data_IF_772456624293
#
_entry.id   IF_772456624293
#
_cell.length_a   1.000
_cell.length_b   1.000
_cell.length_c   1.000
_cell.angle_alpha   90.00
_cell.angle_beta   90.00
_cell.angle_gamma   90.00
#
_symmetry.space_group_name_H-M   'P 1'
#
loop_
_entity.id
_entity.type
_entity.pdbx_description
1 polymer ?
#
# COMPACT_ATOMS: atom_id res chain seq x y z
N UNK A 1 2.72 20.15 -28.42
CA UNK A 1 2.37 19.81 -27.43
C UNK A 1 0.86 18.00 -27.64
N UNK A 2 1.55 17.14 -28.10
CA UNK A 2 0.30 16.13 -28.70
C UNK A 2 -0.42 16.10 -27.14
N UNK A 3 -1.52 15.28 -28.04
CA UNK A 3 -2.69 15.43 -27.70
C UNK A 3 -2.69 14.20 -26.42
N UNK A 4 -2.88 14.16 -25.55
CA UNK A 4 -3.03 12.68 -24.19
C UNK A 4 -4.06 11.49 -24.71
N UNK A 5 -3.25 10.61 -25.04
CA UNK A 5 -3.88 8.95 -25.28
C UNK A 5 -5.35 9.16 -24.62
N UNK A 6 -6.47 8.44 -26.05
CA UNK A 6 -7.93 8.57 -24.66
C UNK A 6 -7.53 7.57 -23.51
N UNK A 7 -6.93 6.67 -23.03
CA UNK A 7 -7.29 5.73 -22.02
C UNK A 7 -6.81 6.91 -20.81
N UNK A 8 -6.24 8.03 -20.70
CA UNK A 8 -6.17 9.10 -20.19
C UNK A 8 -6.62 10.01 -19.94
N UNK A 9 -7.67 10.45 -21.06
CA UNK A 9 -8.55 11.22 -20.86
C UNK A 9 -9.71 10.87 -20.51
N UNK A 10 -9.88 9.38 -20.10
CA UNK A 10 -11.44 9.06 -19.37
C UNK A 10 -10.76 9.01 -18.58
N UNK A 11 -9.83 8.87 -17.60
CA UNK A 11 -9.14 9.25 -16.25
C UNK A 11 -9.81 10.85 -16.07
N UNK A 12 -9.14 11.51 -16.56
CA UNK A 12 -9.18 13.10 -16.45
C UNK A 12 -10.30 14.01 -16.61
N UNK A 13 -11.41 13.68 -17.35
CA UNK A 13 -12.27 14.09 -17.57
C UNK A 13 -13.81 13.53 -17.16
N UNK A 14 -13.69 12.27 -16.46
CA UNK A 14 -14.73 11.35 -16.01
C UNK A 14 -14.03 12.31 -14.78
N UNK A 15 -13.16 12.76 -14.18
CA UNK A 15 -12.79 13.14 -12.76
C UNK A 15 -12.94 15.34 -12.84
N UNK A 16 -13.10 15.81 -13.87
CA UNK A 16 -12.97 17.02 -14.18
C UNK A 16 -13.74 17.18 -15.08
N UNK A 17 -15.21 17.95 -15.36
CA UNK A 17 -15.06 19.27 -14.46
C UNK A 17 -15.01 19.44 -12.94
N UNK A 18 -15.41 18.37 -11.87
CA UNK A 18 -14.64 18.55 -10.34
C UNK A 18 -13.68 18.12 -10.18
N UNK A 19 -12.67 18.62 -10.97
CA UNK A 19 -10.98 18.62 -10.90
C UNK A 19 -10.53 19.73 -9.85
N UNK A 20 -11.80 20.81 -9.24
CA UNK A 20 -10.94 21.30 -8.14
C UNK A 20 -11.40 21.10 -7.28
N UNK A 21 -11.99 19.94 -6.47
CA UNK A 21 -12.49 19.17 -5.84
C UNK A 21 -11.14 18.57 -4.70
N UNK A 22 -10.63 18.89 -3.93
CA UNK A 22 -9.42 18.59 -3.11
C UNK A 22 -8.24 20.11 -3.08
N UNK A 23 -8.42 20.86 -2.07
CA UNK A 23 -7.59 22.03 -1.78
C UNK A 23 -6.17 21.91 -1.75
N UNK A 24 -5.24 20.85 -2.15
CA UNK A 24 -4.55 21.12 -2.25
C UNK A 24 -3.66 21.82 -3.71
N UNK A 25 -2.39 21.83 -3.46
CA UNK A 25 -1.93 22.69 -4.76
C UNK A 25 -1.89 22.09 -5.70
N UNK A 26 -1.80 20.75 -5.86
CA UNK A 26 -1.79 19.95 -7.24
C UNK A 26 -0.52 19.65 -7.47
N UNK A 27 0.64 20.76 -7.46
CA UNK A 27 2.07 20.94 -7.42
C UNK A 27 2.60 20.39 -6.25
N UNK A 28 3.82 18.88 -6.61
CA UNK A 28 4.64 19.38 -5.16
C UNK A 28 5.69 20.46 -4.89
N UNK A 29 5.80 20.94 -3.66
CA UNK A 29 6.44 21.91 -2.77
C UNK A 29 7.92 21.23 -3.20
N UNK A 30 8.63 22.63 -2.63
CA UNK A 30 10.02 22.30 -2.73
C UNK A 30 10.16 21.14 -1.40
N UNK A 31 9.53 21.43 -0.52
CA UNK A 31 9.86 20.46 0.88
C UNK A 31 8.84 18.83 0.07
N UNK A 32 7.83 18.85 -0.70
CA UNK A 32 7.64 17.48 -1.12
C UNK A 32 9.22 17.06 -1.81
N UNK A 33 9.77 17.48 -2.69
CA UNK A 33 10.77 16.95 -3.62
C UNK A 33 11.80 16.77 -2.58
N UNK A 34 12.30 17.65 -2.11
CA UNK A 34 13.35 17.15 -0.73
C UNK A 34 12.74 15.96 -0.06
N UNK A 35 11.97 15.50 0.78
CA UNK A 35 11.14 14.73 1.14
C UNK A 35 11.40 13.48 -0.01
N UNK A 36 10.88 13.19 -0.67
CA UNK A 36 11.33 12.03 -2.01
C UNK A 36 12.30 12.30 -2.26
N UNK A 37 13.18 13.05 -2.31
CA UNK A 37 14.34 12.63 -2.73
C UNK A 37 15.40 12.50 -1.65
N UNK A 38 15.35 12.49 -0.09
CA UNK A 38 15.81 11.55 0.66
C UNK A 38 14.79 9.86 1.30
N UNK A 39 13.84 9.95 0.79
CA UNK A 39 13.08 8.88 0.43
C UNK A 39 14.05 8.10 -0.76
N UNK A 40 14.07 8.83 -1.58
CA UNK A 40 14.74 7.59 -2.71
C UNK A 40 16.19 7.53 -1.98
N UNK A 41 16.85 8.17 -1.60
CA UNK A 41 18.33 8.12 -1.76
C UNK A 41 18.68 7.07 -0.62
N UNK A 42 17.41 7.47 0.44
CA UNK A 42 17.50 5.98 1.71
C UNK A 42 17.10 5.11 0.97
N UNK A 43 16.25 4.56 0.30
CA UNK A 43 15.67 3.55 -0.06
C UNK A 43 17.25 2.85 -1.24
N UNK A 44 17.62 3.73 -2.17
CA UNK A 44 18.84 3.31 -3.15
C UNK A 44 20.37 3.12 -1.70
N UNK A 45 20.09 4.47 -0.76
CA UNK A 45 21.49 3.54 0.10
C UNK A 45 21.56 2.66 0.95
N UNK A 46 20.34 1.40 1.24
CA UNK A 46 20.00 0.91 1.99
C UNK A 46 19.54 -0.60 1.04
N UNK A 47 18.86 -0.26 0.06
CA UNK A 47 19.19 -1.70 -1.42
C UNK A 47 20.27 -1.80 -2.16
N UNK A 48 20.82 -0.73 -2.09
CA UNK A 48 22.21 -0.89 -2.91
C UNK A 48 23.59 -1.63 -1.93
N UNK A 49 23.77 -1.85 -0.96
CA UNK A 49 24.74 -2.65 -0.06
C UNK A 49 23.89 -3.51 -0.50
N UNK A 50 23.03 -4.32 0.08
CA UNK A 50 22.98 -5.65 -0.50
C UNK A 50 22.81 -6.03 -1.87
N UNK A 51 22.38 -5.23 -3.10
CA UNK A 51 22.53 -5.95 -4.61
C UNK A 51 24.39 -5.94 -4.71
N UNK A 52 25.31 -4.44 -3.99
CA UNK A 52 26.74 -5.18 -4.24
C UNK A 52 27.30 -6.30 -4.15
N UNK A 53 26.82 -6.51 -2.55
CA UNK A 53 27.09 -8.06 -2.04
C UNK A 53 26.77 -9.00 -2.44
N UNK A 54 25.59 -8.78 -3.05
CA UNK A 54 25.70 -10.35 -4.56
C UNK A 54 26.01 -9.89 -5.69
N UNK A 55 26.19 -9.08 -6.25
CA UNK A 55 27.24 -8.62 -7.13
C UNK A 55 28.30 -9.68 -6.91
N UNK A 56 29.05 -9.19 -5.68
CA UNK A 56 30.59 -9.51 -5.47
C UNK A 56 31.05 -10.66 -4.97
N UNK A 57 29.54 -11.62 -4.19
CA UNK A 57 29.68 -12.74 -4.02
C UNK A 57 29.85 -14.13 -5.87
N UNK A 58 28.84 -13.44 -6.59
CA UNK A 58 28.95 -13.77 -7.81
C UNK A 58 30.21 -13.50 -8.73
N UNK A 59 30.68 -12.32 -8.61
CA UNK A 59 32.02 -12.32 -9.33
C UNK A 59 33.66 -12.89 -8.57
N UNK A 60 33.60 -12.71 -7.27
CA UNK A 60 34.90 -12.86 -6.74
C UNK A 60 34.61 -13.69 -5.56
N UNK A 61 33.79 -14.19 -4.71
CA UNK A 61 33.84 -14.91 -4.02
C UNK A 61 34.28 -13.85 -2.18
N UNK A 62 34.67 -12.98 -2.11
CA UNK A 62 35.29 -12.35 -1.36
C UNK A 62 34.32 -11.73 -0.62
N UNK A 63 34.06 -12.00 0.89
CA UNK A 63 32.65 -10.90 1.84
C UNK A 63 33.36 -9.50 1.42
N UNK A 64 32.83 -8.55 1.40
CA UNK A 64 33.10 -7.25 1.39
C UNK A 64 33.02 -6.86 2.86
N UNK A 65 33.59 -6.77 3.70
CA UNK A 65 33.74 -6.12 5.18
C UNK A 65 33.19 -4.43 5.26
N UNK A 66 31.62 -4.58 5.03
CA UNK A 66 30.64 -3.29 4.91
C UNK A 66 30.88 -2.55 6.72
N UNK A 67 31.07 -3.06 7.82
CA UNK A 67 31.28 -2.93 9.29
C UNK A 67 31.55 -1.24 9.60
N UNK A 68 32.62 -0.56 8.34
CA UNK A 68 33.74 0.12 9.39
C UNK A 68 33.63 2.26 8.85
N UNK A 69 32.72 1.72 7.98
CA UNK A 69 32.37 3.38 7.43
C UNK A 69 30.78 3.53 7.84
N UNK A 70 30.88 5.19 6.74
CA UNK A 70 29.21 5.85 6.63
C UNK A 70 28.32 4.46 6.32
N UNK A 71 28.29 3.88 5.67
CA UNK A 71 27.91 2.68 4.86
C UNK A 71 27.55 1.56 5.93
N UNK A 72 28.30 1.75 7.45
CA UNK A 72 28.04 0.38 8.24
C UNK A 72 26.75 1.62 9.31
N UNK A 73 27.01 2.14 9.20
CA UNK A 73 25.87 3.36 10.07
C UNK A 73 24.70 3.57 9.51
N UNK A 74 24.60 3.43 7.74
CA UNK A 74 23.41 3.02 6.88
C UNK A 74 23.09 2.06 7.30
N UNK A 75 23.51 0.72 7.17
CA UNK A 75 23.00 -0.56 7.15
C UNK A 75 22.88 -0.99 9.09
N UNK A 76 23.00 0.25 9.82
CA UNK A 76 22.68 -0.03 11.31
C UNK A 76 20.82 -0.71 11.01
N UNK A 77 20.67 -1.70 11.29
CA UNK A 77 19.03 -2.34 11.01
C UNK A 77 18.11 -1.25 12.00
N UNK A 78 18.63 -0.63 12.96
CA UNK A 78 17.82 0.27 14.06
C UNK A 78 17.39 1.42 13.56
N UNK A 79 18.60 2.21 13.01
CA UNK A 79 18.95 3.26 12.05
C UNK A 79 18.23 3.16 11.17
N UNK A 80 18.17 2.43 10.45
CA UNK A 80 17.08 1.85 8.99
C UNK A 80 15.71 2.01 9.56
N UNK A 81 15.41 1.75 10.29
CA UNK A 81 14.00 1.20 10.88
C UNK A 81 13.43 2.30 11.50
N UNK A 82 13.81 2.85 11.74
CA UNK A 82 13.45 4.74 12.38
C UNK A 82 13.67 5.62 11.94
N UNK A 83 14.63 5.91 10.65
CA UNK A 83 14.79 6.85 9.75
C UNK A 83 13.87 6.64 8.46
N UNK A 84 13.45 5.22 8.00
CA UNK A 84 12.80 4.80 7.06
C UNK A 84 11.25 4.90 7.44
N UNK A 85 10.78 4.78 8.92
CA UNK A 85 9.27 5.01 9.17
C UNK A 85 9.06 6.68 9.37
N UNK A 86 10.46 7.34 9.38
CA UNK A 86 10.11 9.02 9.71
C UNK A 86 9.59 9.18 8.41
N UNK A 87 10.82 9.19 7.48
CA UNK A 87 10.53 9.75 5.81
C UNK A 87 9.62 9.58 5.52
N UNK A 88 8.80 8.10 5.26
CA UNK A 88 7.44 7.46 5.13
C UNK A 88 6.64 8.58 5.64
N UNK A 89 6.20 8.29 7.01
CA UNK A 89 5.09 9.71 7.81
C UNK A 89 5.33 10.89 6.83
N UNK A 90 6.22 11.72 6.87
CA UNK A 90 6.77 12.77 6.29
C UNK A 90 6.36 12.97 4.67
N UNK A 91 6.55 11.60 4.19
CA UNK A 91 6.23 11.88 2.68
C UNK A 91 4.48 11.68 2.42
N UNK A 92 4.08 10.71 2.85
CA UNK A 92 2.55 11.02 3.53
C UNK A 92 1.85 11.92 3.73
N UNK A 93 2.07 13.17 4.83
CA UNK A 93 2.03 13.95 5.45
C UNK A 93 1.92 15.14 4.00
N UNK A 94 3.24 14.80 3.36
CA UNK A 94 3.30 15.72 1.93
C UNK A 94 2.59 15.56 1.22
N UNK A 95 2.45 14.21 0.64
CA UNK A 95 1.86 13.96 -0.33
C UNK A 95 -0.06 14.10 0.03
N UNK A 96 -0.54 14.21 1.02
CA UNK A 96 -1.83 14.27 1.69
C UNK A 96 -2.20 15.89 1.63
N UNK A 97 -1.24 16.47 2.15
CA UNK A 97 -1.31 18.30 1.96
C UNK A 97 -0.99 18.80 0.25
N UNK A 98 -0.20 17.48 -0.36
CA UNK A 98 -0.79 18.38 -1.94
C UNK A 98 -1.63 17.68 -2.99
N UNK A 99 -2.28 16.73 -1.91
CA UNK A 99 -3.53 16.03 -2.71
C UNK A 99 -4.56 16.28 -2.09
N UNK A 100 -4.82 16.91 -1.31
CA UNK A 100 -5.66 17.11 -0.56
C UNK A 100 -6.31 18.23 1.08
N UNK A 101 -7.27 17.83 1.76
CA UNK A 101 -8.01 18.65 2.12
C UNK A 101 -8.44 18.40 3.30
N UNK A 102 -8.68 18.74 4.57
CA UNK A 102 -9.55 18.22 5.77
C UNK A 102 -10.06 19.96 6.11
N UNK A 103 -11.67 19.48 6.16
CA UNK A 103 -12.84 20.57 6.06
C UNK A 103 -13.53 19.59 7.09
N UNK A 104 -13.94 21.18 8.07
CA UNK A 104 -15.59 20.39 9.01
C UNK A 104 -16.73 20.10 8.05
N UNK A 105 -17.58 19.18 7.95
CA UNK A 105 -18.24 18.53 7.07
C UNK A 105 -19.55 19.77 7.08
N UNK A 106 -19.73 20.58 6.50
CA UNK A 106 -20.74 21.51 6.09
C UNK A 106 -22.13 21.62 6.00
N UNK A 107 -21.80 20.34 5.41
CA UNK A 107 -23.51 20.02 5.03
C UNK A 107 -24.43 19.10 6.06
N UNK A 108 -25.77 19.51 6.61
CA UNK A 108 -26.78 18.16 7.06
C UNK A 108 -27.00 17.56 6.50
N UNK A 109 -26.11 16.45 6.12
CA UNK A 109 -26.92 15.02 5.29
C UNK A 109 -27.53 14.23 5.96
N UNK A 110 -29.00 14.79 6.46
CA UNK A 110 -30.13 14.33 6.56
C UNK A 110 -29.94 14.15 8.17
N UNK A 111 -30.96 13.17 8.94
CA UNK A 111 -31.00 12.68 10.47
C UNK A 111 -30.39 11.78 11.10
N UNK A 112 -28.96 11.75 10.05
CA UNK A 112 -27.74 10.56 10.73
C UNK A 112 -27.15 10.94 10.07
N UNK A 113 -26.00 12.13 9.77
CA UNK A 113 -24.71 12.44 9.86
C UNK A 113 -24.78 13.57 11.29
N UNK A 114 -23.75 13.30 11.79
CA UNK A 114 -23.37 14.24 12.90
C UNK A 114 -22.85 15.31 12.91
N UNK A 115 -23.39 16.45 13.22
CA UNK A 115 -23.08 17.69 12.65
C UNK A 115 -21.73 18.03 13.43
N UNK A 116 -20.45 18.02 12.44
CA UNK A 116 -19.54 18.53 13.04
C UNK A 116 -18.07 17.44 12.75
N UNK A 117 -18.36 16.60 11.74
CA UNK A 117 -17.25 15.33 11.68
C UNK A 117 -16.47 16.19 10.17
N UNK A 118 -14.74 15.82 10.65
CA UNK A 118 -13.77 16.27 9.95
C UNK A 118 -14.31 14.90 8.47
N UNK A 119 -14.35 15.88 7.47
CA UNK A 119 -14.33 15.10 6.18
C UNK A 119 -12.95 15.50 5.24
N UNK A 120 -12.37 14.29 5.26
CA UNK A 120 -10.83 14.51 4.05
C UNK A 120 -11.24 14.39 2.58
N UNK A 121 -10.85 15.10 1.76
CA UNK A 121 -11.19 15.16 0.47
C UNK A 121 -9.38 14.59 -0.29
N UNK A 122 -9.37 13.88 -1.23
CA UNK A 122 -8.32 13.63 -1.61
C UNK A 122 -7.83 13.56 -3.14
N UNK A 123 -7.75 14.26 -4.27
CA UNK A 123 -7.81 14.72 -5.35
C UNK A 123 -6.83 12.62 -6.03
N UNK A 124 -7.61 12.09 -6.30
CA UNK A 124 -7.42 11.35 -6.86
C UNK A 124 -6.07 10.51 -7.84
N UNK A 125 -4.97 9.30 -7.87
CA UNK A 125 -4.33 9.65 -8.13
C UNK A 125 -4.53 8.69 -9.99
N UNK A 126 -3.80 9.20 -11.10
CA UNK A 126 -4.14 8.49 -12.24
C UNK A 126 -4.02 7.20 -12.23
N UNK A 127 -4.83 6.40 -12.86
CA UNK A 127 -4.81 4.41 -12.86
C UNK A 127 -3.22 4.30 -13.39
N UNK A 128 -2.59 4.74 -14.23
CA UNK A 128 -1.35 4.22 -14.96
C UNK A 128 -0.23 4.60 -13.76
N UNK A 129 -0.19 5.66 -12.82
CA UNK A 129 0.31 5.94 -11.65
C UNK A 129 0.53 5.28 -10.70
N UNK A 130 -0.78 4.56 -10.01
CA UNK A 130 -1.86 3.58 -9.29
C UNK A 130 -0.77 2.30 -9.27
N UNK A 131 -1.21 1.64 -10.63
CA UNK A 131 -0.56 0.53 -11.17
C UNK A 131 1.10 0.18 -11.17
N UNK A 132 1.40 1.91 -11.60
CA UNK A 132 3.05 1.91 -11.32
C UNK A 132 3.49 1.06 -9.59
N UNK A 133 2.62 2.33 -8.89
CA UNK A 133 3.08 1.81 -7.26
C UNK A 133 2.95 0.49 -6.91
N UNK A 134 1.29 0.08 -7.29
CA UNK A 134 1.64 -1.77 -7.21
C UNK A 134 2.79 -2.35 -7.66
N UNK A 135 2.96 -2.22 -8.96
CA UNK A 135 4.34 -3.02 -9.13
C UNK A 135 5.47 -2.96 -8.59
N UNK A 136 5.95 -1.38 -8.60
CA UNK A 136 6.73 -1.15 -7.25
C UNK A 136 6.72 -1.60 -5.84
N UNK A 137 5.85 -1.86 -5.48
CA UNK A 137 5.43 -2.21 -4.07
C UNK A 137 5.50 -3.66 -4.52
N UNK A 138 5.23 -4.67 -5.19
CA UNK A 138 5.65 -5.96 -5.24
C UNK A 138 6.87 -6.38 -5.47
N UNK A 139 7.48 -5.48 -5.80
CA UNK A 139 8.69 -5.70 -6.90
C UNK A 139 9.57 -5.21 -5.35
N UNK A 140 9.61 -4.51 -4.83
CA UNK A 140 10.22 -4.20 -3.50
C UNK A 140 10.17 -4.98 -2.39
N UNK A 141 8.89 -5.50 -2.30
CA UNK A 141 8.33 -6.46 -1.46
C UNK A 141 8.93 -7.85 -1.25
N UNK A 142 9.12 -8.32 -2.63
CA UNK A 142 9.53 -9.70 -3.39
C UNK A 142 10.87 -9.52 -3.06
N UNK A 143 12.00 -8.48 -3.45
CA UNK A 143 13.08 -8.28 -3.00
C UNK A 143 13.74 -7.75 -1.20
N UNK A 144 12.73 -7.47 -0.64
CA UNK A 144 13.28 -7.26 0.85
C UNK A 144 12.52 -8.77 1.60
N UNK A 145 11.62 -9.48 0.69
CA UNK A 145 12.01 -11.26 1.50
C UNK A 145 12.57 -11.95 0.60
N UNK A 146 13.38 -11.95 -0.50
CA UNK A 146 13.78 -12.75 -1.18
C UNK A 146 15.30 -12.23 -1.39
N UNK A 147 15.51 -11.53 -1.33
CA UNK A 147 17.20 -10.55 -0.83
C UNK A 147 18.20 -11.34 0.47
N UNK A 148 17.59 -11.18 1.67
CA UNK A 148 17.90 -12.14 2.51
C UNK A 148 18.16 -13.94 2.51
N UNK A 149 17.60 -14.30 1.85
CA UNK A 149 17.73 -15.31 1.70
C UNK A 149 19.25 -15.88 0.29
N UNK A 150 19.87 -15.20 -0.46
CA UNK A 150 20.76 -15.05 -1.54
C UNK A 150 22.08 -14.94 -0.89
N UNK A 151 22.04 -14.72 0.57
CA UNK A 151 23.21 -13.76 0.68
C UNK A 151 23.53 -14.50 2.60
N UNK A 152 24.53 -14.55 2.86
CA UNK A 152 24.73 -15.13 4.25
C UNK A 152 24.70 -13.60 4.92
N UNK A 153 23.30 -13.05 6.01
CA UNK A 153 23.22 -12.31 6.34
C UNK A 153 23.19 -11.95 8.06
N UNK A 154 23.76 -11.37 8.15
CA UNK A 154 23.70 -10.83 9.78
C UNK A 154 22.23 -10.82 10.33
N UNK A 155 22.01 -12.01 11.47
CA UNK A 155 20.68 -12.25 11.75
C UNK A 155 19.62 -10.68 12.25
N UNK A 156 20.41 -9.69 12.91
CA UNK A 156 19.93 -8.56 13.15
C UNK A 156 19.19 -7.51 11.47
N UNK A 157 20.20 -7.53 10.63
CA UNK A 157 19.86 -7.19 9.44
C UNK A 157 18.95 -8.09 8.62
N UNK A 158 18.84 -9.36 8.54
CA UNK A 158 17.73 -10.09 8.15
C UNK A 158 16.54 -9.68 9.02
N UNK A 159 16.54 -9.48 10.45
CA UNK A 159 15.20 -9.43 10.90
C UNK A 159 14.26 -8.09 10.69
N UNK A 160 15.45 -6.38 10.12
CA UNK A 160 15.23 -5.75 10.01
C UNK A 160 15.04 -5.54 8.02
N UNK A 161 15.02 -6.55 7.21
CA UNK A 161 15.25 -6.34 6.27
C UNK A 161 13.57 -7.90 6.13
N UNK A 162 13.61 -7.93 6.78
CA UNK A 162 12.21 -9.26 7.24
C UNK A 162 11.44 -7.98 7.16
N UNK A 163 11.45 -7.46 8.41
CA UNK A 163 10.10 -6.58 9.30
C UNK A 163 9.79 -5.51 7.90
N UNK A 164 10.56 -5.00 7.14
CA UNK A 164 10.08 -4.23 6.06
C UNK A 164 9.38 -4.79 4.73
N UNK A 165 9.84 -5.87 5.02
CA UNK A 165 8.64 -6.97 3.87
C UNK A 165 7.55 -7.31 4.72
N UNK A 166 7.51 -7.59 5.72
CA UNK A 166 6.32 -7.73 6.62
C UNK A 166 5.17 -6.26 6.91
N UNK A 167 6.00 -5.11 6.55
CA UNK A 167 4.87 -3.77 6.73
C UNK A 167 4.52 -3.43 5.66
N UNK A 168 5.31 -3.88 4.50
CA UNK A 168 4.80 -3.61 2.93
C UNK A 168 4.13 -4.64 2.14
N UNK A 169 3.84 -5.85 2.63
CA UNK A 169 3.09 -6.76 3.02
C UNK A 169 1.35 -6.00 2.77
N UNK A 170 0.82 -5.83 3.65
CA UNK A 170 -0.01 -5.27 3.96
C UNK A 170 -0.77 -3.80 3.27
N UNK A 171 0.43 -2.75 3.05
CA UNK A 171 0.29 -1.98 2.32
C UNK A 171 -0.01 -2.35 0.84
N UNK A 172 0.68 -2.93 0.33
CA UNK A 172 0.47 -3.82 -1.08
C UNK A 172 -0.74 -4.47 -1.33
N UNK A 173 -1.28 -4.95 -0.63
CA UNK A 173 -2.72 -5.53 -0.12
C UNK A 173 -3.91 -4.49 -0.28
N UNK A 174 -3.74 -3.61 0.50
CA UNK A 174 -4.32 -1.95 0.32
C UNK A 174 -4.41 -1.64 -0.99
N UNK A 175 -3.25 -1.31 -1.36
CA UNK A 175 -3.19 -1.25 -2.92
C UNK A 175 -4.26 -1.41 -3.73
N UNK A 176 -3.92 -2.64 -3.92
CA UNK A 176 -4.52 -3.92 -4.41
C UNK A 176 -5.81 -3.65 -4.68
N UNK A 177 -6.04 -3.72 -3.59
CA UNK A 177 -7.93 -3.21 -3.10
C UNK A 177 -8.57 -2.06 -3.58
N UNK A 178 -7.58 -0.76 -3.32
CA UNK A 178 -7.79 0.29 -3.59
C UNK A 178 -7.94 0.42 -5.58
N UNK A 179 -7.00 -0.14 -5.79
CA UNK A 179 -6.87 -0.25 -7.05
C UNK A 179 -7.90 -1.02 -8.11
N UNK A 180 -8.51 -2.16 -7.58
CA UNK A 180 -9.85 -2.79 -7.28
C UNK A 180 -10.97 -1.92 -7.61
N UNK A 181 -11.14 -1.01 -6.43
CA UNK A 181 -11.93 -0.08 -6.02
C UNK A 181 -12.32 1.03 -6.93
N UNK A 182 -11.16 1.75 -7.74
CA UNK A 182 -11.00 2.80 -8.52
C UNK A 182 -11.31 2.29 -9.43
N UNK A 183 -10.77 1.07 -10.45
CA UNK A 183 -11.44 0.33 -11.39
C UNK A 183 -12.65 0.13 -11.80
N UNK A 184 -13.42 -0.49 -10.60
CA UNK A 184 -14.96 -0.60 -10.38
C UNK A 184 -15.62 0.62 -10.63
N UNK A 185 -14.99 1.57 -9.86
CA UNK A 185 -15.52 3.11 -10.13
C UNK A 185 -15.97 4.01 -10.94
N UNK A 186 -14.60 3.44 -12.00
CA UNK A 186 -14.31 3.83 -13.20
C UNK A 186 -15.48 3.22 -14.05
N UNK A 187 -15.79 2.16 -13.95
CA UNK A 187 -16.59 1.57 -14.97
C UNK A 187 -17.97 1.77 -14.56
N UNK A 188 -18.03 1.93 -13.00
CA UNK A 188 -19.95 2.36 -12.39
C UNK A 188 -20.04 3.55 -13.31
N UNK A 189 -18.83 4.79 -12.79
CA UNK A 189 -19.00 5.67 -13.38
C UNK A 189 -19.36 6.09 -14.82
N UNK A 190 -19.05 5.61 -15.34
CA UNK A 190 -18.98 5.74 -17.06
C UNK A 190 -20.30 5.16 -17.51
N UNK A 191 -21.07 3.95 -16.96
CA UNK A 191 -22.09 3.54 -17.19
C UNK A 191 -23.73 4.49 -16.17
N UNK A 192 -23.26 4.99 -15.57
CA UNK A 192 -23.91 6.24 -15.12
C UNK A 192 -23.72 7.34 -15.56
N UNK A 193 -22.84 8.03 -15.81
CA UNK A 193 -22.61 9.58 -16.14
C UNK A 193 -23.80 8.84 -17.90
N UNK A 194 -23.31 8.01 -18.48
CA UNK A 194 -24.23 7.64 -19.84
C UNK A 194 -25.54 7.97 -19.38
N UNK A 195 -25.96 7.53 -18.32
CA UNK A 195 -27.15 7.54 -17.94
C UNK A 195 -27.91 9.20 -17.12
N UNK A 196 -26.90 9.96 -16.70
CA UNK A 196 -27.15 11.10 -16.78
C UNK A 196 -26.00 12.28 -16.44
N UNK A 197 -25.82 12.61 -17.46
CA UNK A 197 -25.05 13.75 -17.92
C UNK A 197 -24.69 14.85 -17.39
N UNK A 198 -25.47 14.84 -16.32
CA UNK A 198 -25.42 16.58 -15.78
C UNK A 198 -25.66 16.22 -14.35
N UNK A 199 -25.79 15.05 -13.48
CA UNK A 199 -25.64 14.93 -12.26
C UNK A 199 -24.66 14.20 -11.25
N UNK A 200 -24.32 14.86 -9.89
CA UNK A 200 -23.52 14.05 -9.14
C UNK A 200 -24.28 12.80 -8.67
N UNK A 201 -23.81 11.78 -9.12
CA UNK A 201 -24.87 10.27 -8.91
C UNK A 201 -24.44 10.22 -7.19
N UNK A 202 -25.21 10.47 -6.47
CA UNK A 202 -25.38 10.67 -4.73
C UNK A 202 -26.47 9.47 -5.00
N UNK A 203 -26.04 8.46 -4.21
CA UNK A 203 -27.01 7.47 -3.83
C UNK A 203 -27.57 7.52 -2.28
N UNK A 204 -28.33 6.50 -1.93
CA UNK A 204 -28.80 6.99 -0.93
C UNK A 204 -28.09 5.87 -0.15
N UNK A 205 -27.48 6.36 1.13
CA UNK A 205 -26.64 5.17 1.77
C UNK A 205 -26.96 4.12 2.33
N UNK A 206 -26.24 3.14 2.28
CA UNK A 206 -26.51 2.06 3.71
C UNK A 206 -25.90 1.92 4.78
N UNK A 207 -26.90 2.24 5.77
CA UNK A 207 -26.07 2.20 7.11
C UNK A 207 -24.62 1.35 7.10
N UNK A 208 -24.57 -0.18 7.06
CA UNK A 208 -23.66 -0.82 7.17
C UNK A 208 -22.40 -0.38 6.00
N UNK A 209 -23.05 -0.44 4.70
CA UNK A 209 -21.87 0.10 4.10
C UNK A 209 -20.93 1.40 4.02
N UNK A 210 -21.95 2.32 4.91
CA UNK A 210 -20.97 3.71 4.90
C UNK A 210 -20.19 3.31 5.99
N UNK A 211 -20.63 2.84 7.18
CA UNK A 211 -19.75 2.57 8.51
C UNK A 211 -18.61 1.48 7.76
N UNK A 212 -18.80 0.53 7.22
CA UNK A 212 -17.47 -0.51 6.89
C UNK A 212 -17.03 0.20 5.80
N UNK A 213 -17.24 0.60 4.57
CA UNK A 213 -16.18 0.99 3.40
C UNK A 213 -15.67 2.62 3.22
N UNK A 214 -16.74 3.36 4.26
CA UNK A 214 -16.78 4.93 4.05
C UNK A 214 -15.57 5.30 5.48
N UNK A 215 -16.60 4.67 6.86
CA UNK A 215 -15.36 5.40 8.04
C UNK A 215 -14.62 4.50 8.14
N UNK A 216 -14.64 3.39 8.58
CA UNK A 216 -13.53 2.52 8.84
C UNK A 216 -12.88 1.34 8.00
N UNK A 217 -13.10 2.62 6.22
CA UNK A 217 -12.71 1.34 5.34
C UNK A 217 -11.85 0.20 5.20
N UNK A 218 -12.98 -0.89 6.09
CA UNK A 218 -12.75 -2.44 6.24
C UNK A 218 -12.13 -3.33 5.08
N UNK A 219 -12.77 -2.87 3.55
CA UNK A 219 -12.34 -3.06 2.66
C UNK A 219 -11.09 -3.33 2.40
N UNK A 220 -9.78 -2.23 2.59
CA UNK A 220 -8.80 -2.10 2.39
C UNK A 220 -8.33 -2.65 3.39
N UNK A 221 -8.61 -2.58 4.87
CA UNK A 221 -7.90 -2.80 6.27
C UNK A 221 -7.70 -4.93 5.61
N UNK A 222 -9.04 -5.47 5.22
CA UNK A 222 -9.15 -6.95 5.28
C UNK A 222 -8.23 -7.32 4.28
N UNK A 223 -8.30 -6.49 3.16
CA UNK A 223 -6.88 -6.46 1.62
C UNK A 223 -5.55 -6.55 2.37
N UNK A 224 -5.38 -5.70 3.15
CA UNK A 224 -3.85 -5.38 3.76
C UNK A 224 -3.69 -6.64 4.32
N UNK A 225 -4.66 -7.16 5.85
CA UNK A 225 -4.60 -8.16 6.85
C UNK A 225 -4.44 -9.55 5.79
N UNK A 226 -5.00 -9.83 4.62
CA UNK A 226 -5.23 -10.91 3.84
C UNK A 226 -3.38 -10.94 3.48
N UNK A 227 -3.14 -9.65 2.51
CA UNK A 227 -1.99 -9.94 1.99
C UNK A 227 -0.96 -10.43 3.15
N UNK A 228 -0.75 -9.93 4.47
CA UNK A 228 0.03 -10.54 5.44
C UNK A 228 -0.21 -11.76 5.52
N UNK A 229 -1.46 -12.49 5.40
CA UNK A 229 -1.51 -13.55 5.97
C UNK A 229 -0.78 -14.55 5.08
N UNK A 230 -1.13 -14.75 3.76
CA UNK A 230 -0.69 -15.19 2.51
C UNK A 230 0.83 -15.27 2.87
N UNK A 231 1.47 -13.91 2.65
CA UNK A 231 2.86 -13.93 2.50
C UNK A 231 3.60 -14.54 3.52
N UNK A 232 3.07 -14.33 5.01
CA UNK A 232 4.04 -14.98 6.04
C UNK A 232 3.17 -16.61 5.85
N UNK A 233 2.39 -17.12 5.75
CA UNK A 233 1.64 -18.42 5.33
C UNK A 233 2.83 -19.01 4.29
N UNK A 234 3.35 -18.49 2.93
CA UNK A 234 3.75 -18.73 1.95
C UNK A 234 5.37 -18.80 2.13
N UNK A 235 5.79 -17.73 3.24
CA UNK A 235 7.40 -17.87 3.91
C UNK A 235 7.28 -19.44 4.64
N UNK A 236 6.68 -19.31 5.40
CA UNK A 236 6.67 -20.76 6.21
C UNK A 236 6.59 -22.03 5.39
N UNK A 237 5.57 -21.82 4.78
CA UNK A 237 6.07 -22.97 3.38
C UNK A 237 7.33 -22.95 2.89
N UNK A 238 7.38 -22.49 2.53
CA UNK A 238 8.83 -22.40 1.29
C UNK A 238 10.33 -22.59 3.07
N UNK A 239 9.76 -22.41 3.91
CA UNK A 239 10.70 -22.80 4.61
C UNK A 239 10.76 -24.41 5.32
N UNK A 240 9.61 -24.74 5.29
CA UNK A 240 8.79 -26.12 5.54
C UNK A 240 9.53 -27.63 4.12
N UNK A 241 9.54 -26.14 2.79
CA UNK A 241 10.08 -26.76 1.93
C UNK A 241 11.50 -27.27 1.60
N UNK A 242 12.31 -26.47 2.45
CA UNK A 242 13.52 -25.92 1.36
C UNK A 242 14.27 -26.37 2.78
N UNK A 243 14.23 -25.45 3.68
CA UNK A 243 15.08 -26.20 5.04
C UNK A 243 15.35 -27.74 4.98
N UNK A 244 16.64 -27.73 5.69
CA UNK A 244 17.18 -29.30 6.28
C UNK A 244 16.00 -29.71 7.41
N UNK A 245 16.10 -30.63 7.36
CA UNK A 245 15.19 -31.16 7.80
C UNK A 245 15.38 -31.44 9.80
N UNK A 246 16.97 -31.40 9.77
CA UNK A 246 17.32 -31.17 11.38
C UNK A 246 17.21 -29.07 11.34
N UNK A 247 17.54 -28.02 11.09
CA UNK A 247 17.42 -27.14 10.85
C UNK A 247 16.33 -26.49 11.61
N UNK A 248 14.91 -26.96 11.21
CA UNK A 248 13.65 -26.05 11.25
C UNK A 248 12.65 -26.74 12.80
N UNK A 249 13.11 -28.04 13.39
CA UNK A 249 12.39 -28.37 14.23
C UNK A 249 12.53 -29.70 14.19
N UNK A 250 11.93 -30.13 15.40
CA UNK A 250 11.28 -31.33 15.42
C UNK A 250 10.18 -32.12 15.03
N UNK A 251 9.63 -33.14 15.06
CA UNK A 251 8.30 -33.41 13.80
C UNK A 251 7.14 -32.44 14.48
N UNK A 252 6.82 -32.30 15.97
CA UNK A 252 6.28 -31.46 16.56
C UNK A 252 5.96 -29.85 16.28
N UNK A 253 7.33 -29.54 15.62
CA UNK A 253 7.49 -28.25 15.13
C UNK A 253 7.05 -28.25 13.76
N UNK A 254 7.24 -29.11 12.66
CA UNK A 254 7.03 -29.38 12.03
C UNK A 254 5.51 -29.65 11.27
N UNK A 255 4.97 -30.08 12.08
CA UNK A 255 3.25 -30.04 12.20
C UNK A 255 2.53 -29.05 12.62
N UNK A 256 2.81 -28.18 13.52
CA UNK A 256 2.17 -26.96 13.84
C UNK A 256 2.68 -25.90 12.77
N UNK A 257 3.56 -25.81 12.27
CA UNK A 257 3.75 -24.87 11.17
C UNK A 257 2.75 -25.24 10.31
N UNK A 258 2.80 -26.44 9.68
CA UNK A 258 2.19 -26.62 8.32
C UNK A 258 0.98 -26.70 8.97
N UNK A 259 0.52 -26.55 10.03
CA UNK A 259 -1.12 -26.19 10.49
C UNK A 259 -1.22 -24.49 10.64
N UNK A 260 -0.19 -24.35 11.29
CA UNK A 260 -0.29 -22.84 10.98
C UNK A 260 -0.40 -22.05 9.43
N UNK A 261 0.93 -22.55 8.24
CA UNK A 261 0.71 -22.26 7.25
C UNK A 261 -0.92 -22.52 6.57
N UNK A 262 -1.36 -23.30 6.84
CA UNK A 262 -2.66 -23.86 6.08
C UNK A 262 -4.05 -22.81 6.56
N UNK A 263 -3.63 -22.60 7.83
CA UNK A 263 -4.65 -21.34 8.17
C UNK A 263 -4.89 -20.05 7.84
N UNK A 264 -2.98 -19.66 7.94
CA UNK A 264 -2.69 -18.56 7.14
C UNK A 264 -3.25 -18.43 6.01
N UNK A 265 -3.09 -19.54 4.91
CA UNK A 265 -3.05 -19.44 3.69
C UNK A 265 -4.51 -19.76 3.37
N UNK A 266 -5.01 -20.63 3.71
CA UNK A 266 -6.46 -20.80 3.32
C UNK A 266 -7.70 -19.39 3.77
N UNK A 267 -7.28 -18.92 5.41
CA UNK A 267 -8.14 -17.39 5.98
C UNK A 267 -7.73 -16.17 4.87
N UNK A 268 -6.73 -16.60 4.88
CA UNK A 268 -5.81 -14.92 3.81
C UNK A 268 -6.39 -15.11 2.78
N UNK A 269 -6.34 -16.40 1.69
CA UNK A 269 -6.87 -16.22 0.30
C UNK A 269 -8.31 -15.36 0.20
N UNK A 270 -9.15 -16.43 1.10
CA UNK A 270 -11.01 -16.18 1.51
C UNK A 270 -11.00 -14.55 1.52
N UNK A 271 -10.31 -14.03 2.60
CA UNK A 271 -10.39 -13.00 3.17
C UNK A 271 -10.12 -11.86 2.13
N UNK A 272 -8.62 -12.25 1.09
CA UNK A 272 -8.43 -11.67 0.20
C UNK A 272 -9.40 -11.33 -0.70
N UNK A 273 -9.89 -12.40 -1.43
CA UNK A 273 -11.18 -12.88 -1.99
C UNK A 273 -12.56 -11.70 -1.75
N UNK A 274 -12.60 -11.62 -0.58
CA UNK A 274 -13.72 -10.74 0.27
C UNK A 274 -13.81 -9.66 -0.07
N UNK A 275 -12.39 -9.27 0.38
CA UNK A 275 -11.80 -7.98 0.46
C UNK A 275 -11.59 -7.14 -0.78
N UNK A 276 -11.46 -8.11 -1.92
CA UNK A 276 -11.79 -7.52 -3.08
C UNK A 276 -13.07 -7.33 -4.06
N UNK A 277 -13.64 -8.18 -3.33
CA UNK A 277 -15.21 -7.83 -4.10
C UNK A 277 -15.90 -6.82 -3.18
N UNK A 278 -15.80 -6.80 -1.46
CA UNK A 278 -16.43 -5.68 -1.07
C UNK A 278 -15.71 -4.10 -1.49
N UNK A 279 -14.53 -3.98 -1.96
CA UNK A 279 -13.73 -3.02 -2.56
C UNK A 279 -14.51 -2.65 -3.94
N UNK A 280 -15.79 -3.57 -4.62
CA UNK A 280 -15.91 -3.36 -5.76
C UNK A 280 -17.57 -2.83 -5.13
N UNK A 281 -18.34 -2.88 -4.04
CA UNK A 281 -19.32 -2.64 -3.30
C UNK A 281 -19.52 -0.80 -3.06
N UNK A 282 -18.40 -0.53 -3.58
CA UNK A 282 -17.98 0.95 -2.94
C UNK A 282 -19.51 1.99 -2.85
N UNK A 283 -20.08 1.63 -4.37
CA UNK A 283 -21.48 3.01 -4.10
C UNK A 283 -22.32 2.58 -3.34
N UNK A 284 -22.43 1.42 -2.12
CA UNK A 284 -23.54 1.21 -1.54
C UNK A 284 -23.21 2.04 0.10
N UNK A 285 -21.91 2.95 -0.01
CA UNK A 285 -21.75 3.82 0.82
C UNK A 285 -22.18 5.06 1.04
N UNK A 286 -23.08 5.49 -0.03
CA UNK A 286 -23.54 6.84 -0.92
C UNK A 286 -22.41 7.76 -1.24
N UNK A 287 -21.00 7.46 -0.94
CA UNK A 287 -20.18 8.81 -1.13
C UNK A 287 -19.36 8.48 -2.02
N UNK A 288 -18.38 9.68 -2.68
CA UNK A 288 -17.27 9.62 -3.10
C UNK A 288 -16.31 8.61 -2.91
N UNK A 289 -15.88 8.02 -3.47
CA UNK A 289 -14.32 7.22 -3.41
C UNK A 289 -13.17 8.23 -2.97
N UNK A 290 -13.11 9.73 -3.51
CA UNK A 290 -12.35 10.67 -3.30
C UNK A 290 -12.57 11.36 -1.53
N UNK A 291 -13.67 10.57 -1.09
CA UNK A 291 -13.62 11.25 0.57
C UNK A 291 -13.62 10.47 1.56
N UNK A 292 -13.42 10.77 2.97
CA UNK A 292 -13.45 10.13 4.04
C UNK A 292 -13.81 11.20 5.56
N UNK A 293 -14.50 10.54 6.50
CA UNK A 293 -14.42 10.98 7.00
C UNK A 293 -14.32 10.34 8.35
N UNK A 294 -13.32 10.83 9.45
CA UNK A 294 -13.12 10.34 10.87
C UNK A 294 -14.46 9.92 11.76
N UNK A 295 -15.40 9.53 12.23
CA UNK A 295 -16.01 8.90 13.01
C UNK A 295 -15.41 9.75 14.10
N UNK A 296 -15.85 11.12 14.69
CA UNK A 296 -15.98 11.45 15.88
C UNK A 296 -16.92 10.60 17.08
#
# INVERSE_FOLDING_TARGET
>A
MGKPNPANEIGYRVLGEDGKLGGGTGRPTVYWWLGFALCVLFFLATLFPGVLTLASEHTDGEQIGVSGTLLGVLNNPYVFSWIGMILLCVMWMLEYTRRGSIHVAKQERGKQAPTGSFEAEIRLLPTPLHVAWFFGLAVTSVALLVLPWTIDWDLDIFFVWFLWGALLAPVSGAVLGSLVKKTAYARWYRRQAAKNPHGRVMRKAHPFWRSFSYWWRFDLWICGAAMLMIVVGALIWWNLAYLPPGEFGDAEDVQEATGVTIVLLSIGILAMAFGLWACTQFWRSGEDIRTGESAS
#
